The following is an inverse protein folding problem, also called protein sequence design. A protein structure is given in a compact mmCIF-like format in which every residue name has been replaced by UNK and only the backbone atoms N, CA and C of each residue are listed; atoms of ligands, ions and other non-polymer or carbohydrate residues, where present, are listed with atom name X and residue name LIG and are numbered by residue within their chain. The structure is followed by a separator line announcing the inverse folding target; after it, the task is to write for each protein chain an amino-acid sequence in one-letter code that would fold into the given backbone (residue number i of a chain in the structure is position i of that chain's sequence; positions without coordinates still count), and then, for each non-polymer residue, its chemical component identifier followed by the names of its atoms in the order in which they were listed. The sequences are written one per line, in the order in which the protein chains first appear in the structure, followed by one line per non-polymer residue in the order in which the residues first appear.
data_IF_603760020685
#
_entry.id   IF_603760020685
#
_cell.length_a   1.000
_cell.length_b   1.000
_cell.length_c   1.000
_cell.angle_alpha   90.00
_cell.angle_beta   90.00
_cell.angle_gamma   90.00
#
_symmetry.space_group_name_H-M   'P 1'
#
loop_
_entity.id
_entity.type
_entity.pdbx_description
1 polymer ?
#
# COMPACT_ATOMS: atom_id res chain seq x y z
N UNK A 1 4.99 12.22 -12.01
CA UNK A 1 5.03 11.24 -11.01
C UNK A 1 6.83 11.31 -10.69
N UNK A 2 6.44 10.83 -9.62
CA UNK A 2 8.13 10.34 -9.33
C UNK A 2 8.02 8.64 -9.48
N UNK A 3 9.22 7.88 -9.87
CA UNK A 3 8.86 6.57 -10.18
C UNK A 3 9.38 5.68 -8.60
N UNK A 4 9.08 5.03 -8.24
CA UNK A 4 9.33 4.46 -7.59
C UNK A 4 9.23 3.03 -7.65
N UNK A 5 10.22 1.87 -7.42
CA UNK A 5 10.10 0.52 -7.10
C UNK A 5 10.35 -0.34 -5.78
N UNK A 6 9.51 -0.83 -5.88
CA UNK A 6 9.12 -1.52 -4.52
C UNK A 6 10.18 -3.32 -4.31
N UNK A 7 11.42 -3.28 -3.63
CA UNK A 7 11.81 -4.37 -3.74
C UNK A 7 11.17 -5.20 -2.34
N UNK A 8 10.70 -6.05 -2.09
CA UNK A 8 10.23 -6.78 -1.30
C UNK A 8 11.34 -7.01 -0.19
N UNK A 9 11.36 -7.10 0.79
CA UNK A 9 12.58 -7.72 2.04
C UNK A 9 13.71 -6.86 1.94
N UNK A 10 13.60 -5.52 1.02
CA UNK A 10 15.21 -5.13 0.99
C UNK A 10 14.81 -3.63 1.21
N UNK A 11 13.75 -2.94 0.17
CA UNK A 11 12.98 -1.26 0.38
C UNK A 11 13.05 -1.22 -0.50
N UNK A 12 12.57 0.60 -1.34
CA UNK A 12 12.31 0.94 -2.64
C UNK A 12 13.71 1.25 -3.12
N UNK A 13 13.33 1.54 -4.88
CA UNK A 13 14.41 2.51 -5.23
C UNK A 13 13.67 4.08 -5.85
N UNK A 14 13.83 4.68 -5.64
CA UNK A 14 13.46 6.00 -6.18
C UNK A 14 14.28 6.79 -7.31
N UNK A 15 13.59 6.81 -8.73
CA UNK A 15 14.21 7.30 -9.95
C UNK A 15 14.76 8.74 -9.23
N UNK A 16 15.80 8.99 -9.87
CA UNK A 16 16.95 9.89 -9.92
C UNK A 16 17.53 10.35 -8.40
N UNK A 17 16.82 9.87 -7.01
CA UNK A 17 17.10 9.82 -5.90
C UNK A 17 18.15 8.65 -5.40
N UNK A 18 17.75 7.52 -5.56
CA UNK A 18 18.59 6.75 -4.81
C UNK A 18 17.10 5.94 -4.26
N UNK A 19 18.41 4.08 -3.57
CA UNK A 19 18.03 3.38 -2.92
C UNK A 19 17.63 3.86 -1.23
N UNK A 20 16.63 3.93 -0.73
CA UNK A 20 16.48 3.52 0.73
C UNK A 20 16.05 2.33 1.09
N UNK A 21 17.05 1.43 1.72
CA UNK A 21 16.70 0.26 2.61
C UNK A 21 16.08 -0.08 3.73
N UNK A 22 15.23 -1.39 3.93
CA UNK A 22 14.72 -1.51 5.05
C UNK A 22 16.40 -1.59 5.99
N UNK A 23 16.20 -1.48 7.15
CA UNK A 23 17.45 -1.37 8.37
C UNK A 23 17.71 -0.39 8.40
N UNK A 24 17.66 1.16 7.39
CA UNK A 24 18.21 1.93 7.23
C UNK A 24 17.75 2.76 8.39
N UNK A 25 18.99 3.82 8.99
CA UNK A 25 18.62 4.64 10.17
C UNK A 25 18.06 5.92 9.60
N UNK A 26 16.79 6.59 10.64
CA UNK A 26 16.13 7.95 10.28
C UNK A 26 17.08 8.82 10.04
N UNK A 27 18.11 9.24 10.44
CA UNK A 27 18.90 10.43 10.32
C UNK A 27 19.40 10.15 8.95
N UNK A 28 19.57 8.57 8.07
CA UNK A 28 20.16 8.41 6.76
C UNK A 28 19.05 8.78 5.63
N UNK A 29 17.73 7.92 5.85
CA UNK A 29 16.66 8.53 5.24
C UNK A 29 16.20 9.78 5.25
N UNK A 30 16.14 10.57 6.27
CA UNK A 30 16.44 12.42 5.96
C UNK A 30 17.08 13.19 5.34
N UNK A 31 18.61 12.36 5.25
CA UNK A 31 19.66 12.85 4.40
C UNK A 31 19.01 12.46 2.88
N UNK A 32 18.39 10.99 2.52
CA UNK A 32 18.51 11.24 1.51
C UNK A 32 17.50 11.59 0.56
N UNK A 33 16.04 11.98 1.56
CA UNK A 33 14.76 12.13 1.30
C UNK A 33 14.60 13.86 1.49
N UNK A 34 15.22 14.28 2.37
CA UNK A 34 14.91 15.63 3.27
C UNK A 34 14.08 14.90 4.83
N UNK A 35 13.59 16.51 4.98
CA UNK A 35 12.96 16.35 6.79
C UNK A 35 11.93 15.77 6.15
N UNK A 36 10.82 14.73 7.25
CA UNK A 36 9.72 14.05 6.85
C UNK A 36 8.77 15.46 7.12
N UNK A 37 7.33 14.74 6.60
CA UNK A 37 6.22 15.77 6.73
C UNK A 37 5.49 15.51 7.87
N UNK A 38 4.36 16.82 7.94
CA UNK A 38 3.81 17.33 9.51
C UNK A 38 3.28 15.87 9.45
N UNK A 39 3.13 15.32 10.96
CA UNK A 39 2.07 14.21 10.96
C UNK A 39 3.89 13.08 11.85
N UNK A 40 4.59 13.41 10.81
CA UNK A 40 5.82 12.18 12.00
C UNK A 40 6.29 12.56 13.16
N UNK A 41 6.47 11.47 14.01
CA UNK A 41 7.04 11.72 15.37
C UNK A 41 8.17 10.20 15.11
N UNK A 42 8.39 10.11 16.24
CA UNK A 42 9.83 9.30 16.67
C UNK A 42 9.85 7.66 16.35
N UNK A 43 8.88 7.10 15.64
CA UNK A 43 8.57 6.08 15.05
C UNK A 43 7.88 6.05 13.71
N UNK A 44 7.25 7.15 13.09
CA UNK A 44 6.36 6.98 11.60
C UNK A 44 7.23 8.15 11.04
N UNK A 45 7.87 8.23 9.82
CA UNK A 45 8.16 9.17 8.95
C UNK A 45 7.02 9.10 7.68
N UNK A 46 6.44 10.27 7.87
CA UNK A 46 5.64 10.95 6.39
C UNK A 46 6.63 11.92 5.78
N UNK A 47 6.43 10.60 4.01
CA UNK A 47 6.72 11.62 3.25
C UNK A 47 6.03 12.28 2.02
N UNK A 48 4.98 12.96 2.22
CA UNK A 48 3.86 13.00 1.57
C UNK A 48 4.05 13.32 0.12
N UNK A 49 5.30 13.94 -0.64
CA UNK A 49 5.67 14.21 -1.78
C UNK A 49 6.16 12.34 -2.72
N UNK A 50 6.00 11.69 -1.71
CA UNK A 50 6.36 10.27 -2.18
C UNK A 50 5.57 9.27 -2.08
N UNK A 51 4.31 9.73 -0.83
CA UNK A 51 3.23 8.85 -0.96
C UNK A 51 3.08 7.92 -0.15
N UNK A 52 4.58 7.67 0.64
CA UNK A 52 4.88 6.68 1.43
C UNK A 52 5.14 7.31 2.88
N UNK A 53 4.70 6.36 4.00
CA UNK A 53 5.26 6.16 5.31
C UNK A 53 6.29 5.03 5.32
N UNK A 54 7.14 5.77 6.34
CA UNK A 54 8.05 4.69 7.03
C UNK A 54 7.94 4.61 8.78
N UNK A 55 7.76 3.27 8.62
CA UNK A 55 7.56 2.91 10.44
C UNK A 55 9.58 2.62 10.89
N UNK A 56 9.48 3.15 12.18
CA UNK A 56 11.15 2.90 12.65
C UNK A 56 11.09 1.90 13.76
N UNK A 57 12.17 1.16 14.09
CA UNK A 57 12.19 0.01 15.21
C UNK A 57 12.46 0.91 16.72
N UNK A 58 12.85 -0.05 17.06
CA UNK A 58 12.80 0.54 18.98
C UNK A 58 14.59 1.14 18.57
N UNK A 59 15.28 0.64 17.61
CA UNK A 59 16.94 1.68 17.49
C UNK A 59 16.51 3.08 16.21
N UNK A 60 15.45 3.42 16.16
CA UNK A 60 15.43 4.55 14.88
C UNK A 60 15.77 3.84 13.41
N UNK A 61 15.54 2.61 12.93
CA UNK A 61 15.86 2.12 11.84
C UNK A 61 14.40 1.82 10.66
N UNK A 62 14.38 1.78 9.98
CA UNK A 62 13.91 1.55 8.67
C UNK A 62 13.10 -0.04 9.15
N UNK A 63 12.46 -0.49 9.49
CA UNK A 63 11.25 -1.60 10.03
C UNK A 63 10.13 -1.81 8.83
N UNK A 64 9.11 -0.86 8.29
CA UNK A 64 8.18 -1.24 7.39
C UNK A 64 8.30 0.25 6.21
N UNK A 65 7.89 0.06 5.29
CA UNK A 65 7.62 0.62 4.29
C UNK A 65 5.79 0.70 3.64
N UNK A 66 5.32 1.81 3.61
CA UNK A 66 3.81 1.58 3.25
C UNK A 66 3.91 2.78 2.21
N UNK A 67 2.93 2.44 1.01
CA UNK A 67 2.37 3.71 0.34
C UNK A 67 0.94 3.65 0.51
N UNK A 68 0.34 4.80 0.72
CA UNK A 68 -0.78 4.96 1.91
C UNK A 68 -1.35 5.48 0.88
N UNK A 69 -1.94 6.31 -0.46
CA UNK A 69 -2.15 6.89 -1.47
C UNK A 69 -2.86 6.40 -2.80
N UNK A 70 -3.10 4.67 -2.46
CA UNK A 70 -3.77 3.81 -3.17
C UNK A 70 -5.21 4.29 -3.29
N UNK A 71 -6.64 4.05 -4.55
CA UNK A 71 -5.68 3.25 -5.59
C UNK A 71 -5.15 4.27 -6.49
N UNK A 72 -5.23 5.24 -6.42
CA UNK A 72 -4.73 6.71 -7.46
C UNK A 72 -3.56 7.67 -6.69
N UNK A 73 -2.27 6.88 -6.30
CA UNK A 73 -1.33 8.05 -6.54
C UNK A 73 -1.24 9.23 -7.07
N UNK A 74 -1.11 10.36 -6.67
CA UNK A 74 -1.10 11.35 -7.45
C UNK A 74 0.31 11.90 -7.69
N UNK A 75 1.27 11.84 -7.02
CA UNK A 75 3.01 11.90 -6.94
C UNK A 75 3.64 11.28 -7.45
N UNK A 76 3.44 10.14 -7.22
CA UNK A 76 4.11 8.74 -7.28
C UNK A 76 3.27 7.75 -8.70
N UNK A 77 4.18 6.75 -9.34
CA UNK A 77 4.33 5.79 -10.19
C UNK A 77 4.65 4.58 -8.96
N UNK A 78 4.13 3.64 -8.58
CA UNK A 78 5.18 2.60 -7.71
C UNK A 78 4.80 1.47 -8.89
N UNK A 79 5.58 0.72 -8.85
CA UNK A 79 6.00 -0.82 -8.96
C UNK A 79 6.45 -1.70 -8.19
N UNK A 80 5.97 -2.67 -8.49
CA UNK A 80 6.74 -4.04 -7.84
C UNK A 80 6.13 -5.17 -8.51
N UNK A 81 7.83 -5.61 -8.94
CA UNK A 81 7.95 -6.57 -9.85
C UNK A 81 7.68 -6.16 -10.76
N UNK A 82 7.98 -5.21 -11.80
CA UNK A 82 7.54 -4.30 -13.19
C UNK A 82 6.07 -4.09 -13.29
N UNK A 83 5.31 -4.29 -12.56
CA UNK A 83 3.75 -3.91 -12.29
C UNK A 83 3.19 -2.76 -11.21
N UNK A 84 2.19 -2.35 -11.50
CA UNK A 84 1.73 -1.05 -10.66
C UNK A 84 0.70 -2.09 -10.17
N UNK A 85 1.25 -1.86 -8.51
CA UNK A 85 -0.03 -2.79 -7.39
C UNK A 85 -1.03 -2.20 -7.38
N UNK A 86 -1.44 -0.90 -7.65
CA UNK A 86 -2.58 -0.28 -7.86
C UNK A 86 -3.76 0.10 -8.65
N UNK A 87 -2.84 -0.58 -9.69
CA UNK A 87 -3.78 -0.46 -11.06
C UNK A 87 -4.30 -1.90 -11.95
N UNK A 88 -3.49 -2.89 -11.17
CA UNK A 88 -3.57 -4.46 -11.93
C UNK A 88 -4.58 -5.16 -11.23
N UNK A 89 -5.72 -4.70 -10.68
CA UNK A 89 -7.14 -5.32 -9.58
C UNK A 89 -6.01 -5.87 -8.40
N UNK A 90 -6.98 -6.08 -7.56
CA UNK A 90 -6.88 -6.93 -6.37
C UNK A 90 -6.49 -8.49 -6.65
N UNK A 91 -7.65 -8.99 -7.55
CA UNK A 91 -7.26 -10.49 -7.59
C UNK A 91 -6.07 -10.79 -8.47
N UNK A 92 -5.62 -10.01 -9.31
CA UNK A 92 -4.70 -10.09 -9.83
C UNK A 92 -2.87 -9.84 -9.54
N UNK A 93 -3.27 -8.80 -8.42
CA UNK A 93 -2.23 -8.64 -7.42
C UNK A 93 -2.07 -9.66 -6.59
N UNK A 94 -2.80 -10.48 -5.73
CA UNK A 94 -3.09 -11.18 -4.85
C UNK A 94 -2.29 -12.78 -5.45
N UNK A 95 -2.80 -12.64 -6.84
CA UNK A 95 -1.81 -14.30 -7.68
C UNK A 95 -0.22 -14.06 -7.86
N UNK A 96 -0.20 -12.41 -8.14
CA UNK A 96 1.26 -12.57 -8.44
C UNK A 96 2.18 -12.77 -7.12
N UNK A 97 1.84 -11.85 -6.14
CA UNK A 97 2.07 -11.58 -4.37
C UNK A 97 2.49 -13.50 -4.47
N UNK A 98 1.09 -14.08 -4.44
CA UNK A 98 1.11 -15.77 -4.00
C UNK A 98 2.55 -16.34 -4.47
N UNK A 99 2.05 -16.10 -6.20
CA UNK A 99 3.62 -16.51 -6.78
C UNK A 99 4.84 -16.40 -6.35
N UNK A 100 4.84 -14.94 -5.53
CA UNK A 100 6.42 -14.91 -5.33
C UNK A 100 6.80 -14.59 -3.98
N UNK A 101 5.59 -15.17 -3.08
CA UNK A 101 5.59 -15.37 -1.36
C UNK A 101 6.14 -16.68 -1.62
N UNK A 102 5.33 -17.82 -2.49
CA UNK A 102 5.83 -19.61 -2.33
C UNK A 102 5.88 -19.59 -0.97
N UNK A 103 5.02 -19.36 -0.29
CA UNK A 103 4.65 -19.83 1.26
C UNK A 103 3.16 -19.45 1.75
N UNK A 104 3.42 -19.99 3.58
CA UNK A 104 2.23 -18.93 3.84
C UNK A 104 1.80 -17.39 3.56
N UNK A 105 -0.02 -17.28 3.40
CA UNK A 105 -0.21 -16.00 3.34
C UNK A 105 -1.27 -16.18 4.84
N UNK A 106 -1.51 -14.91 5.29
CA UNK A 106 -2.35 -14.71 6.37
C UNK A 106 -3.40 -13.66 5.59
N UNK A 107 -4.97 -14.76 5.57
CA UNK A 107 -6.00 -14.21 5.15
C UNK A 107 -7.09 -14.08 6.26
N UNK A 108 -6.44 -14.24 7.42
CA UNK A 108 -7.58 -14.08 8.63
C UNK A 108 -8.32 -12.46 8.09
N UNK A 109 -7.56 -11.47 7.54
CA UNK A 109 -8.80 -10.19 7.50
C UNK A 109 -9.37 -10.46 6.07
N UNK A 110 -9.35 -11.52 5.24
CA UNK A 110 -10.00 -12.02 3.92
C UNK A 110 -11.39 -10.94 3.90
N UNK A 111 -11.77 -10.32 2.49
CA UNK A 111 -11.09 -9.62 1.27
C UNK A 111 -10.58 -8.61 1.56
N UNK A 112 -10.05 -7.74 2.78
CA UNK A 112 -9.38 -6.58 3.63
C UNK A 112 -8.13 -6.01 3.04
N UNK A 113 -7.53 -7.56 3.68
CA UNK A 113 -5.89 -7.58 3.70
C UNK A 113 -5.37 -8.99 3.58
N UNK A 114 -4.44 -9.23 3.16
CA UNK A 114 -3.39 -10.31 2.97
C UNK A 114 -1.96 -9.47 3.13
N UNK A 115 -1.49 -10.68 4.13
CA UNK A 115 -0.05 -10.40 3.97
C UNK A 115 0.78 -11.74 3.77
N UNK A 116 1.45 -11.77 2.91
CA UNK A 116 2.91 -12.61 2.07
C UNK A 116 3.97 -12.83 3.44
N UNK A 117 4.14 -13.76 3.97
CA UNK A 117 5.00 -14.01 5.36
C UNK A 117 6.29 -14.34 4.92
N UNK A 118 6.84 -14.81 3.88
CA UNK A 118 8.07 -14.97 3.35
C UNK A 118 8.44 -13.68 2.59
N UNK A 119 8.01 -12.64 1.87
CA UNK A 119 8.21 -11.81 1.70
C UNK A 119 7.86 -10.64 1.92
N UNK A 120 7.53 -10.51 2.92
CA UNK A 120 6.78 -9.68 4.01
C UNK A 120 6.14 -8.51 3.69
N UNK A 121 4.98 -8.43 2.68
CA UNK A 121 4.50 -7.81 1.98
C UNK A 121 3.32 -7.73 2.65
N UNK A 122 2.35 -7.06 2.73
CA UNK A 122 1.17 -6.49 3.36
C UNK A 122 0.33 -5.56 2.22
N UNK A 123 -0.92 -6.00 1.70
CA UNK A 123 -2.16 -5.14 1.06
C UNK A 123 -2.99 -4.77 1.61
N UNK A 124 -3.33 -3.93 1.80
CA UNK A 124 -5.23 -3.38 1.98
C UNK A 124 -5.64 -2.82 1.32
N UNK A 125 -7.38 -2.86 1.68
CA UNK A 125 -8.28 -2.37 1.04
C UNK A 125 -9.45 -2.16 2.15
N UNK A 126 -10.07 -0.83 1.85
CA UNK A 126 -11.02 0.02 2.65
C UNK A 126 -12.78 -0.88 2.17
N UNK A 127 -12.55 -0.95 1.25
CA UNK A 127 -13.75 -1.36 0.13
C UNK A 127 -14.00 -2.50 -0.17
N UNK A 128 -14.42 -3.86 -0.68
CA UNK A 128 -14.46 -4.79 -1.76
C UNK A 128 -15.92 -3.97 -2.85
N UNK A 129 -15.43 -4.70 -4.13
CA UNK A 129 -16.96 -4.62 -4.96
C UNK A 129 -18.34 -5.25 -4.28
N UNK A 130 -18.19 -6.32 -3.26
CA UNK A 130 -19.75 -6.62 -3.02
C UNK A 130 -20.05 -6.07 -2.08
N UNK A 131 -19.31 -5.02 -1.63
CA UNK A 131 -19.88 -4.09 -0.05
C UNK A 131 -20.33 -3.18 -0.72
N UNK A 132 -19.96 -2.67 -1.95
CA UNK A 132 -20.40 -1.55 -2.54
C UNK A 132 -21.74 -1.68 -3.40
N UNK A 133 -21.55 -3.24 -4.10
CA UNK A 133 -22.92 -3.78 -5.12
C UNK A 133 -24.03 -4.18 -3.55
N UNK A 134 -23.75 -4.29 -2.57
CA UNK A 134 -24.63 -4.59 -1.15
C UNK A 134 -25.39 -2.84 -0.99
N UNK A 135 -24.75 -2.26 -0.56
CA UNK A 135 -24.60 -0.38 -0.43
C UNK A 135 -25.78 0.12 -1.65
N UNK A 136 -25.50 -0.64 -3.34
CA UNK A 136 -26.30 -0.45 -4.28
C UNK A 136 -27.37 -1.03 -3.98
N UNK A 137 -28.15 -2.10 -3.42
CA UNK A 137 -28.89 -2.81 -3.50
C UNK A 137 -29.81 -2.10 -2.36
N UNK A 138 -29.28 -1.75 -1.56
CA UNK A 138 -29.89 -1.20 -0.12
C UNK A 138 -30.43 0.15 -0.78
N UNK A 139 -29.61 1.47 -1.37
CA UNK A 139 -29.80 2.27 -1.68
C UNK A 139 -30.72 2.61 -2.68
N UNK A 140 -30.70 1.25 -3.74
CA UNK A 140 -32.14 1.54 -4.84
C UNK A 140 -33.72 0.74 -3.79
N UNK A 141 -33.48 -0.43 -2.96
CA UNK A 141 -34.52 -1.10 -2.11
C UNK A 141 -35.62 1.19 -1.38
N UNK A 142 -34.58 1.88 -1.15
CA UNK A 142 -34.91 2.85 -0.26
C UNK A 142 -34.92 4.43 -1.31
N UNK A 143 -35.18 4.07 -2.39
CA UNK A 143 -34.96 5.08 -3.91
C UNK A 143 -34.10 6.41 -3.50
N UNK A 144 -33.31 6.14 -2.90
CA UNK A 144 -32.02 6.81 -2.79
C UNK A 144 -30.60 6.59 -3.74
N UNK A 145 -30.43 5.77 -4.71
CA UNK A 145 -29.87 5.75 -5.67
C UNK A 145 -29.73 6.62 -6.51
N UNK A 146 -30.22 7.34 -6.76
CA UNK A 146 -29.81 8.51 -8.15
C UNK A 146 -29.23 9.27 -7.38
N UNK A 147 -28.91 10.00 -6.07
CA UNK A 147 -28.71 10.80 -5.58
C UNK A 147 -27.18 10.28 -5.01
N UNK A 148 -27.01 9.23 -5.10
CA UNK A 148 -25.68 8.75 -4.52
C UNK A 148 -24.98 8.32 -6.05
N UNK A 149 -25.44 7.94 -6.98
CA UNK A 149 -24.56 7.19 -7.95
C UNK A 149 -23.08 7.60 -8.17
N UNK A 150 -22.86 8.85 -8.36
CA UNK A 150 -21.90 9.31 -8.81
C UNK A 150 -20.88 9.07 -7.51
N UNK A 151 -21.12 8.94 -6.49
CA UNK A 151 -19.92 8.27 -5.35
C UNK A 151 -19.49 6.92 -5.06
N UNK A 152 -20.90 6.06 -5.83
CA UNK A 152 -20.81 4.80 -5.80
C UNK A 152 -19.97 4.01 -6.92
N UNK A 153 -20.25 5.05 -8.25
CA UNK A 153 -19.69 4.86 -9.40
C UNK A 153 -18.12 4.81 -8.83
N UNK A 154 -17.19 5.84 -8.10
CA UNK A 154 -16.01 5.87 -7.44
C UNK A 154 -15.87 4.95 -6.26
N UNK A 155 -16.74 4.85 -5.69
CA UNK A 155 -16.16 3.62 -4.79
C UNK A 155 -16.00 2.13 -5.59
N UNK A 156 -16.95 1.91 -6.68
CA UNK A 156 -16.78 0.93 -7.39
C UNK A 156 -15.55 0.85 -7.97
N UNK A 157 -15.24 1.79 -8.54
CA UNK A 157 -13.56 1.86 -9.17
C UNK A 157 -12.42 1.61 -8.21
N UNK A 158 -12.68 2.37 -7.02
CA UNK A 158 -11.60 1.77 -5.73
C UNK A 158 -11.75 0.64 -5.08
N UNK A 159 -12.87 0.19 -5.54
CA UNK A 159 -13.31 -1.51 -4.53
C UNK A 159 -12.10 -2.67 -5.65
N UNK A 160 -11.89 -2.30 -6.66
CA UNK A 160 -11.45 -3.23 -7.48
C UNK A 160 -10.06 -3.29 -7.31
N UNK A 161 -8.90 -2.61 -6.32
CA UNK A 161 -7.81 -2.59 -6.56
C UNK A 161 -7.70 -2.40 -4.84
N UNK A 162 -6.58 -2.92 -4.31
CA UNK A 162 -5.70 -2.33 -2.82
C UNK A 162 -5.30 -1.13 -2.85
N UNK A 163 -5.69 -0.29 -1.95
CA UNK A 163 -5.77 0.61 -1.42
C UNK A 163 -3.47 1.11 -0.93
N UNK A 164 -3.67 0.22 -0.07
CA UNK A 164 -2.09 0.26 0.36
C UNK A 164 -1.17 -1.00 0.03
N UNK A 165 0.11 -0.62 -0.32
CA UNK A 165 0.95 -2.08 -0.44
C UNK A 165 2.28 -1.69 0.68
N UNK A 166 2.38 -2.32 1.68
CA UNK A 166 4.05 -2.07 2.06
C UNK A 166 4.72 -3.25 2.84
N UNK A 167 6.16 -3.02 2.62
CA UNK A 167 6.79 -3.88 2.59
C UNK A 167 7.67 -3.62 4.27
N UNK A 168 8.24 -4.82 4.53
CA UNK A 168 8.44 -4.78 6.12
C UNK A 168 10.21 -6.14 5.77
N UNK A 169 10.78 -5.71 6.88
CA UNK A 169 11.90 -6.61 6.82
C UNK A 169 11.51 -8.17 7.53
N UNK A 170 12.17 -9.01 7.58
CA UNK A 170 11.94 -10.47 7.53
C UNK A 170 11.16 -10.95 8.58
N UNK A 171 10.17 -11.47 8.70
CA UNK A 171 9.16 -12.14 9.82
C UNK A 171 8.76 -10.61 10.19
N UNK A 172 8.78 -9.34 10.27
CA UNK A 172 7.37 -8.29 10.07
C UNK A 172 6.03 -8.96 10.70
N UNK A 173 5.39 -9.50 9.98
CA UNK A 173 4.41 -10.24 10.00
C UNK A 173 4.31 -11.38 10.41
N UNK A 174 4.98 -11.91 11.15
CA UNK A 174 5.17 -12.81 12.11
C UNK A 174 4.82 -12.90 13.75
#
# INVERSE_FOLDING_TARGET
MRKIEILPLDGIVIENIGKLSLGESGPAIEKLLGSPSKGSDSHRLYYDDYEFRVDLDNNGNAEFIEFISGPYPEKAEISVYGINPFQIGASQLLEILSEKNNGKIDDSEAEYCYTFLNISVGVWRQITVRDVEEDIADLKANNEYEENKEWLEEDLEKARNFWTIGIGVENYYK
#
